data_IF_957079976406
#
_entry.id   IF_957079976406
#
_cell.length_a   1.000
_cell.length_b   1.000
_cell.length_c   1.000
_cell.angle_alpha   90.00
_cell.angle_beta   90.00
_cell.angle_gamma   90.00
#
_symmetry.space_group_name_H-M   'P 1'
#
loop_
_entity.id
_entity.type
_entity.pdbx_description
1 polymer ?
#
# COMPACT_ATOMS: atom_id res chain seq x y z
N UNK A 1 12.12 -5.63 -10.61
CA UNK A 1 12.17 -4.79 -9.00
C UNK A 1 11.97 -3.58 -9.39
N UNK A 2 10.15 -3.40 -8.93
CA UNK A 2 9.49 -2.18 -9.15
C UNK A 2 10.46 -0.85 -8.26
N UNK A 3 10.63 0.26 -8.81
CA UNK A 3 11.12 1.56 -8.54
C UNK A 3 10.08 2.55 -7.79
N UNK A 4 10.33 3.48 -6.75
CA UNK A 4 9.07 3.88 -6.42
C UNK A 4 10.05 5.18 -6.44
N UNK A 5 9.23 6.44 -6.62
CA UNK A 5 9.53 8.30 -5.85
C UNK A 5 8.42 8.02 -4.95
N UNK A 6 9.41 8.79 -3.87
CA UNK A 6 8.68 8.91 -2.51
C UNK A 6 9.08 10.37 -1.98
N UNK A 7 7.95 11.16 -1.51
CA UNK A 7 8.57 12.02 -0.26
C UNK A 7 8.43 11.72 0.63
N UNK A 8 9.46 12.20 1.80
CA UNK A 8 9.58 11.10 2.78
C UNK A 8 10.99 11.56 3.90
N UNK A 9 10.79 10.66 4.78
CA UNK A 9 12.26 10.33 5.62
C UNK A 9 12.46 8.87 5.81
N UNK A 10 13.99 9.07 5.95
CA UNK A 10 14.15 7.59 6.15
C UNK A 10 14.30 7.08 7.50
N UNK A 11 13.68 6.44 7.97
CA UNK A 11 13.45 5.64 9.08
C UNK A 11 14.31 4.50 9.34
N UNK A 12 15.47 4.52 10.57
CA UNK A 12 16.57 3.76 10.90
C UNK A 12 15.95 2.19 11.25
N UNK A 13 16.49 0.94 10.81
CA UNK A 13 15.74 0.01 11.23
C UNK A 13 15.69 -0.42 12.48
N UNK A 14 16.78 0.02 13.01
CA UNK A 14 16.97 0.47 14.90
C UNK A 14 15.53 0.70 15.61
N UNK A 15 15.33 1.84 14.92
CA UNK A 15 13.94 2.59 15.03
C UNK A 15 12.48 2.02 15.23
N UNK A 16 12.35 1.08 14.00
CA UNK A 16 11.65 -0.03 13.62
C UNK A 16 11.82 -0.72 14.36
N UNK A 17 12.88 -1.62 14.81
CA UNK A 17 12.50 -2.90 15.96
C UNK A 17 12.09 -2.34 17.14
N UNK A 18 12.28 -1.05 17.74
CA UNK A 18 12.51 -0.73 18.99
C UNK A 18 10.72 -0.03 18.75
N UNK A 19 10.13 0.57 18.27
CA UNK A 19 8.36 0.59 17.67
C UNK A 19 8.06 -0.61 17.80
N UNK A 20 8.04 -1.45 17.27
CA UNK A 20 7.46 -2.64 16.73
C UNK A 20 7.31 -3.72 18.28
N UNK A 21 8.51 -3.50 18.97
CA UNK A 21 8.79 -3.99 20.37
C UNK A 21 7.65 -3.18 21.08
N UNK A 22 7.96 -1.82 21.26
CA UNK A 22 7.37 -0.74 22.42
C UNK A 22 5.42 -0.45 21.99
N UNK A 23 5.38 -0.52 20.49
CA UNK A 23 3.54 -1.38 20.19
C UNK A 23 3.05 -2.31 20.31
N UNK A 24 3.97 -3.39 20.73
CA UNK A 24 3.45 -4.44 20.69
C UNK A 24 2.54 -5.14 19.49
N UNK A 25 3.64 -4.98 18.49
CA UNK A 25 3.13 -5.32 17.06
C UNK A 25 3.26 -6.86 16.35
N UNK A 26 2.67 -7.81 17.19
CA UNK A 26 3.01 -9.17 17.24
C UNK A 26 3.21 -9.53 15.23
N UNK A 27 2.05 -8.94 14.76
CA UNK A 27 2.24 -8.98 13.39
C UNK A 27 3.12 -8.45 12.37
N UNK A 28 3.99 -7.50 12.52
CA UNK A 28 4.50 -6.86 12.04
C UNK A 28 6.29 -7.40 11.95
N UNK A 29 6.77 -7.21 10.93
CA UNK A 29 8.16 -7.74 10.75
C UNK A 29 8.85 -7.12 10.75
N UNK A 30 10.10 -6.18 11.69
CA UNK A 30 10.89 -4.97 11.85
C UNK A 30 11.63 -5.28 10.74
N UNK A 31 12.47 -6.78 10.36
CA UNK A 31 13.55 -6.89 8.96
C UNK A 31 12.74 -7.09 7.53
N UNK A 32 11.01 -7.00 8.17
CA UNK A 32 9.95 -6.93 5.99
C UNK A 32 9.22 -6.33 6.50
N UNK A 33 9.37 -5.40 6.13
CA UNK A 33 7.92 -3.98 6.12
C UNK A 33 6.82 -4.56 4.89
N UNK A 34 7.35 -4.35 3.85
CA UNK A 34 6.81 -4.75 2.66
C UNK A 34 5.46 -5.68 2.80
N UNK A 35 5.61 -6.66 3.04
CA UNK A 35 4.32 -7.71 2.89
C UNK A 35 3.03 -6.47 3.45
N UNK A 36 1.97 -7.01 3.03
CA UNK A 36 0.92 -5.98 3.28
C UNK A 36 0.16 -6.50 4.81
N UNK A 37 0.58 -7.72 5.47
CA UNK A 37 0.28 -7.57 7.06
C UNK A 37 1.16 -6.99 7.86
N UNK A 38 2.19 -6.82 7.73
CA UNK A 38 3.32 -6.07 8.42
C UNK A 38 3.40 -4.78 8.04
N UNK A 39 3.14 -3.94 7.16
CA UNK A 39 3.31 -2.70 6.72
C UNK A 39 1.64 -2.41 6.90
N UNK A 40 0.37 -2.95 7.05
CA UNK A 40 -0.49 -2.69 7.78
C UNK A 40 -0.99 -2.46 9.10
N UNK A 41 0.22 -3.45 9.97
CA UNK A 41 -0.08 -3.63 11.50
C UNK A 41 0.53 -2.30 11.76
N UNK A 42 1.71 -1.88 11.19
CA UNK A 42 2.25 -0.77 11.73
C UNK A 42 1.40 0.64 11.04
N UNK A 43 1.08 1.13 9.87
CA UNK A 43 0.31 1.82 9.44
C UNK A 43 -1.17 2.32 10.42
N UNK A 44 -1.86 1.10 11.16
CA UNK A 44 -2.73 0.93 11.98
C UNK A 44 -2.30 1.47 13.42
N UNK A 45 -0.96 0.60 13.64
CA UNK A 45 -0.77 1.56 14.68
C UNK A 45 -0.30 3.26 14.78
N UNK A 46 0.16 3.39 13.46
CA UNK A 46 0.51 4.89 13.08
C UNK A 46 -0.91 5.91 13.83
N UNK A 47 -2.41 5.59 13.14
CA UNK A 47 -3.29 6.18 12.91
C UNK A 47 -4.37 5.59 14.46
N UNK A 48 -3.76 5.04 15.26
CA UNK A 48 -3.88 4.86 16.83
C UNK A 48 -3.19 5.75 17.59
N UNK A 49 -1.41 5.99 17.44
CA UNK A 49 -1.22 6.38 18.00
C UNK A 49 -0.89 8.54 17.91
N UNK A 50 -0.95 8.56 16.60
CA UNK A 50 -0.90 9.80 16.27
C UNK A 50 -2.34 10.76 15.45
N UNK A 51 -2.69 11.18 16.20
CA UNK A 51 -4.28 12.08 16.09
C UNK A 51 -3.83 12.73 15.84
N UNK A 52 -3.05 13.44 14.84
CA UNK A 52 -3.21 14.47 13.98
C UNK A 52 -2.92 13.99 11.94
N UNK A 53 -2.82 12.71 12.25
CA UNK A 53 -2.67 12.38 10.66
C UNK A 53 -3.73 12.56 10.34
N UNK A 54 -4.03 12.61 8.20
CA UNK A 54 -5.12 12.69 8.00
C UNK A 54 -5.99 11.17 7.71
N UNK A 55 -7.16 11.88 8.20
CA UNK A 55 -8.26 9.96 8.83
C UNK A 55 -7.98 9.67 7.19
N UNK A 56 -7.58 8.94 7.01
CA UNK A 56 -8.05 8.16 5.46
C UNK A 56 -8.22 6.32 6.07
N UNK A 57 -9.76 6.79 6.06
CA UNK A 57 -10.44 5.84 6.59
C UNK A 57 -9.86 4.44 5.43
N UNK A 58 -9.53 3.16 5.68
CA UNK A 58 -9.55 1.77 4.94
C UNK A 58 -10.94 2.02 5.03
N UNK A 59 -11.28 1.56 3.46
CA UNK A 59 -12.27 1.43 2.52
C UNK A 59 -12.81 0.26 3.38
N UNK A 60 -13.82 0.70 4.39
CA UNK A 60 -14.86 -0.84 4.64
C UNK A 60 -15.48 -0.40 3.29
N UNK A 61 -14.82 -1.71 2.40
CA UNK A 61 -15.34 -1.83 1.09
C UNK A 61 -16.87 -1.75 0.58
N UNK A 62 -16.63 -0.71 -0.43
CA UNK A 62 -18.22 -0.34 -0.36
C UNK A 62 -19.07 0.60 0.14
N UNK A 63 -19.06 1.71 -0.21
CA UNK A 63 -20.06 2.66 -0.15
C UNK A 63 -21.67 2.45 -1.01
N UNK A 64 -22.49 2.23 -0.40
CA UNK A 64 -23.72 2.61 -0.48
C UNK A 64 -24.61 3.17 0.48
N UNK A 65 -23.63 4.61 1.17
CA UNK A 65 -24.74 5.22 2.48
C UNK A 65 -26.49 5.46 1.89
N UNK A 66 -27.43 4.72 1.78
CA UNK A 66 -28.78 5.48 1.29
C UNK A 66 -29.24 6.16 2.35
N UNK A 67 -29.51 7.06 2.56
CA UNK A 67 -30.30 8.26 3.07
C UNK A 67 -31.75 7.80 3.43
N UNK A 68 -31.97 7.47 4.71
CA UNK A 68 -32.88 7.17 5.11
C UNK A 68 -33.69 7.77 5.34
N UNK A 69 -34.99 7.44 4.10
CA UNK A 69 -36.54 8.20 4.43
C UNK A 69 -37.65 7.19 4.82
N UNK A 70 -38.35 6.94 5.26
CA UNK A 70 -39.05 6.13 5.85
C UNK A 70 -40.57 6.03 4.75
N UNK A 71 -40.96 4.98 5.13
CA UNK A 71 -42.35 4.78 5.15
C UNK A 71 -43.42 4.48 4.11
N UNK A 72 -43.82 3.43 3.83
CA UNK A 72 -45.02 2.60 3.02
C UNK A 72 -45.29 2.36 1.51
N UNK A 73 -45.79 0.99 1.50
CA UNK A 73 -46.85 0.61 0.95
C UNK A 73 -46.77 0.27 -0.71
N UNK A 74 -46.49 -1.03 -1.02
CA UNK A 74 -47.58 -1.55 -2.08
C UNK A 74 -47.45 -2.03 -3.63
N UNK A 75 -46.85 -3.18 -4.22
CA UNK A 75 -47.91 -3.74 -4.91
C UNK A 75 -46.92 -3.49 -6.39
N UNK A 76 -46.66 -4.39 -6.93
CA UNK A 76 -46.76 -4.91 -8.62
C UNK A 76 -45.46 -4.56 -9.11
N UNK A 77 -45.48 -6.11 -10.02
CA UNK A 77 -44.32 -5.68 -11.39
C UNK A 77 -45.56 -5.72 -12.81
N UNK A 78 -45.36 -5.18 -14.36
CA UNK A 78 -44.83 -6.02 -14.53
C UNK A 78 -43.79 -5.18 -15.79
N UNK A 79 -43.43 -6.32 -16.93
CA UNK A 79 -42.43 -6.47 -18.14
C UNK A 79 -42.79 -4.67 -18.75
N UNK A 80 -41.56 -4.28 -19.79
CA UNK A 80 -41.85 -4.97 -21.16
C UNK A 80 -40.99 -3.38 -21.96
N UNK A 81 -40.30 -3.61 -22.77
CA UNK A 81 -40.09 -2.74 -24.42
C UNK A 81 -38.67 -2.55 -23.79
N UNK A 82 -37.84 -2.88 -25.04
CA UNK A 82 -36.95 -2.22 -25.81
C UNK A 82 -37.05 -0.82 -26.31
N UNK A 83 -36.15 -0.08 -26.07
CA UNK A 83 -35.84 1.03 -26.97
C UNK A 83 -34.40 1.07 -27.06
N UNK A 84 -33.72 1.45 -28.59
CA UNK A 84 -32.91 1.13 -28.83
C UNK A 84 -32.52 2.89 -29.03
N UNK A 85 -31.67 3.60 -28.03
CA UNK A 85 -30.80 5.13 -28.45
C UNK A 85 -29.92 5.16 -28.42
N UNK A 86 -29.10 5.38 -29.24
CA UNK A 86 -27.63 5.60 -29.58
C UNK A 86 -27.03 6.96 -28.59
N UNK A 87 -26.17 6.78 -27.73
CA UNK A 87 -25.25 7.99 -27.38
C UNK A 87 -23.97 7.23 -26.93
N UNK A 88 -23.51 8.14 -28.29
CA UNK A 88 -21.77 8.31 -28.08
C UNK A 88 -21.21 8.67 -26.89
N UNK A 89 -20.68 7.45 -25.76
CA UNK A 89 -20.06 8.12 -24.45
C UNK A 89 -18.28 7.20 -25.44
N UNK A 90 -17.87 8.25 -25.49
CA UNK A 90 -16.15 8.18 -26.24
C UNK A 90 -15.18 7.64 -24.59
N UNK A 91 -14.69 6.55 -24.73
CA UNK A 91 -14.79 5.73 -23.57
C UNK A 91 -12.73 6.98 -23.49
N UNK A 92 -12.69 7.38 -22.73
CA UNK A 92 -10.89 7.92 -21.91
C UNK A 92 -10.46 6.61 -21.98
N UNK A 93 -9.37 6.69 -22.73
CA UNK A 93 -7.56 5.83 -22.68
C UNK A 93 -7.70 6.09 -20.67
N UNK A 94 -7.74 5.30 -20.24
CA UNK A 94 -6.73 5.05 -18.96
C UNK A 94 -7.34 4.35 -17.93
N UNK A 95 -8.22 3.25 -17.61
CA UNK A 95 -8.20 2.25 -16.61
C UNK A 95 -8.78 0.70 -16.73
N UNK A 96 -7.32 0.17 -17.46
CA UNK A 96 -7.90 -0.56 -17.54
C UNK A 96 -7.80 -1.96 -15.91
N UNK A 97 -8.47 -2.72 -15.44
CA UNK A 97 -8.51 -2.83 -14.01
C UNK A 97 -7.65 -4.28 -14.42
N UNK A 98 -6.01 -3.81 -14.05
CA UNK A 98 -4.74 -4.70 -14.04
C UNK A 98 -5.54 -5.94 -13.07
N UNK A 99 -5.62 -7.15 -13.59
CA UNK A 99 -5.92 -8.29 -13.17
C UNK A 99 -4.04 -8.76 -13.04
N UNK A 100 -3.28 -8.22 -12.35
CA UNK A 100 -1.92 -8.79 -11.92
C UNK A 100 -2.05 -9.14 -10.58
N UNK A 101 -1.19 -10.04 -9.58
CA UNK A 101 -1.17 -9.99 -8.58
C UNK A 101 -1.39 -8.65 -8.03
N UNK A 102 -2.03 -8.51 -6.74
CA UNK A 102 -1.31 -7.98 -6.23
C UNK A 102 -0.57 -7.43 -5.46
N UNK A 103 -0.27 -6.07 -5.51
CA UNK A 103 1.14 -5.23 -5.50
C UNK A 103 1.14 -5.23 -3.31
N UNK A 104 1.94 -5.67 -3.05
CA UNK A 104 1.86 -5.41 -1.36
C UNK A 104 2.22 -3.83 -1.05
N UNK A 105 2.08 -3.34 -1.72
CA UNK A 105 2.50 -1.33 -1.79
C UNK A 105 1.04 -1.02 -2.17
N UNK A 106 -0.14 -1.53 -2.78
CA UNK A 106 -1.44 -1.18 -2.87
C UNK A 106 -2.17 -1.57 -1.77
N UNK A 107 -2.09 -2.40 -0.68
CA UNK A 107 -2.47 -2.60 0.38
C UNK A 107 -2.33 -1.58 1.07
N UNK A 108 -1.47 -0.33 0.95
CA UNK A 108 -1.38 0.59 1.74
C UNK A 108 -2.41 1.89 1.28
N UNK A 109 -2.68 1.87 0.07
CA UNK A 109 -3.58 2.85 -0.81
C UNK A 109 -4.32 3.35 0.50
N UNK A 110 -5.17 3.09 1.25
CA UNK A 110 -5.75 3.63 2.45
C UNK A 110 -4.94 4.84 3.18
N UNK A 111 -4.14 4.85 3.27
CA UNK A 111 -3.06 5.44 4.52
C UNK A 111 -2.54 6.63 3.82
N UNK A 112 -2.65 7.74 4.52
CA UNK A 112 -1.87 8.91 3.75
C UNK A 112 -0.39 8.99 4.37
N UNK A 113 0.01 7.87 4.88
CA UNK A 113 1.33 7.32 4.96
C UNK A 113 1.51 6.02 4.27
N UNK A 114 2.72 5.99 4.06
CA UNK A 114 3.12 5.07 2.87
C UNK A 114 4.41 4.34 3.41
N UNK A 115 5.20 3.08 3.59
CA UNK A 115 6.27 2.55 3.69
C UNK A 115 6.56 1.63 2.92
N UNK A 116 7.98 1.87 2.61
CA UNK A 116 8.60 1.26 1.34
C UNK A 116 9.88 0.88 2.25
N UNK A 117 10.55 -0.01 1.56
CA UNK A 117 11.57 -0.57 2.16
C UNK A 117 13.10 -0.85 0.94
N UNK A 118 14.00 -0.41 1.45
CA UNK A 118 15.21 -0.39 0.51
C UNK A 118 16.04 -1.71 -0.04
N UNK A 119 16.06 -1.97 -1.53
CA UNK A 119 16.41 -3.42 -1.79
C UNK A 119 17.18 -2.80 -2.69
N UNK A 120 18.75 -3.44 -3.29
CA UNK A 120 19.62 -4.07 -3.86
C UNK A 120 20.00 -5.20 -3.91
N UNK A 121 19.61 -5.64 -4.98
CA UNK A 121 20.27 -7.29 -5.34
C UNK A 121 21.21 -7.85 -5.19
N UNK A 122 22.16 -6.44 -5.63
CA UNK A 122 23.80 -6.59 -5.94
C UNK A 122 24.54 -6.44 -4.72
N UNK A 123 23.93 -6.06 -3.45
CA UNK A 123 24.48 -5.95 -1.97
C UNK A 123 23.80 -7.68 -1.51
N UNK A 124 24.73 -8.27 -1.20
CA UNK A 124 24.41 -9.97 -0.67
C UNK A 124 25.44 -10.06 0.88
N UNK A 125 25.08 -8.73 1.56
CA UNK A 125 26.18 -8.70 2.83
C UNK A 125 25.33 -8.41 3.83
N UNK A 126 23.86 -7.89 3.68
CA UNK A 126 22.95 -8.11 4.56
C UNK A 126 21.51 -8.73 4.40
N UNK A 127 20.61 -8.92 5.30
CA UNK A 127 19.61 -9.75 4.44
C UNK A 127 18.61 -8.32 4.47
N UNK A 128 18.61 -7.33 4.96
CA UNK A 128 17.88 -6.13 5.00
C UNK A 128 18.80 -4.56 5.26
N UNK A 129 18.13 -4.03 4.37
CA UNK A 129 18.72 -2.59 4.03
C UNK A 129 18.77 -1.50 5.59
N UNK A 130 19.64 -0.49 5.75
CA UNK A 130 19.79 -0.35 7.15
C UNK A 130 18.58 0.96 7.60
N UNK A 131 17.67 1.22 6.71
CA UNK A 131 16.52 2.49 6.36
C UNK A 131 15.37 1.54 5.37
N UNK A 132 14.34 1.91 6.07
CA UNK A 132 12.73 2.03 5.61
C UNK A 132 12.33 3.46 5.41
N UNK A 133 11.82 3.47 4.06
CA UNK A 133 11.33 5.22 3.90
C UNK A 133 10.21 5.09 4.43
N UNK A 134 9.20 6.50 5.24
CA UNK A 134 8.45 6.60 5.76
C UNK A 134 8.07 7.53 4.40
N UNK A 135 6.83 7.42 3.76
CA UNK A 135 6.41 8.58 2.95
C UNK A 135 5.12 8.98 3.04
N UNK A 136 4.94 10.47 2.44
CA UNK A 136 3.62 11.08 2.51
C UNK A 136 3.44 11.00 0.76
N UNK A 137 4.36 10.55 0.37
CA UNK A 137 3.73 10.73 -1.36
C UNK A 137 4.90 9.47 -1.62
N UNK A 138 3.78 8.59 -2.34
CA UNK A 138 5.06 7.52 -3.03
C UNK A 138 3.94 7.15 -4.50
N UNK A 139 5.00 6.83 -5.65
CA UNK A 139 4.28 6.92 -6.91
C UNK A 139 5.24 5.38 -7.49
N UNK A 140 5.11 4.44 -8.55
CA UNK A 140 5.69 3.49 -8.81
C UNK A 140 5.94 4.56 -10.18
N UNK A 141 6.75 4.54 -9.83
CA UNK A 141 8.09 4.99 -11.38
C UNK A 141 8.73 4.20 -12.90
N UNK A 142 8.27 4.38 -13.80
CA UNK A 142 9.14 3.54 -14.94
C UNK A 142 10.14 4.20 -15.55
N UNK A 143 10.69 3.26 -16.05
CA UNK A 143 12.21 3.90 -17.20
C UNK A 143 12.14 5.32 -17.74
N UNK A 144 10.46 5.75 -18.18
CA UNK A 144 10.52 6.92 -19.31
C UNK A 144 9.18 7.93 -18.18
N UNK A 145 9.56 7.63 -16.84
CA UNK A 145 8.85 9.25 -16.13
C UNK A 145 9.89 10.28 -16.20
N UNK A 146 9.34 11.25 -16.01
CA UNK A 146 9.56 12.59 -15.74
C UNK A 146 9.70 12.84 -13.82
N UNK A 147 10.48 12.77 -13.69
CA UNK A 147 10.56 13.32 -12.01
C UNK A 147 9.93 14.78 -11.32
N UNK A 148 10.64 15.69 -12.80
CA UNK A 148 9.97 16.96 -12.17
C UNK A 148 8.47 16.40 -12.16
N UNK A 149 7.90 16.17 -13.38
CA UNK A 149 6.59 16.65 -13.16
C UNK A 149 5.56 16.16 -12.57
N UNK A 150 6.36 14.68 -11.85
CA UNK A 150 5.71 14.08 -10.49
C UNK A 150 6.03 14.84 -9.23
N UNK A 151 7.07 15.67 -9.04
CA UNK A 151 7.30 16.82 -7.91
C UNK A 151 6.44 17.28 -8.00
N UNK A 152 6.37 18.04 -9.47
CA UNK A 152 5.21 19.46 -9.84
C UNK A 152 3.87 19.59 -9.06
N UNK A 153 3.57 17.71 -9.54
CA UNK A 153 2.14 17.05 -9.44
C UNK A 153 1.72 17.20 -7.59
N UNK A 154 2.79 16.60 -7.28
CA UNK A 154 2.48 16.70 -5.64
C UNK A 154 2.83 18.23 -5.13
N UNK A 155 3.37 19.12 -5.47
CA UNK A 155 3.65 20.57 -5.15
C UNK A 155 2.33 21.19 -5.34
N UNK A 156 1.71 20.90 -6.13
CA UNK A 156 0.27 21.19 -6.62
C UNK A 156 -0.96 20.70 -5.61
N UNK A 157 -0.82 19.63 -5.56
CA UNK A 157 -1.78 18.74 -4.48
C UNK A 157 -1.38 19.14 -2.75
N UNK A 158 -0.47 19.76 -2.86
CA UNK A 158 0.05 20.10 -1.21
C UNK A 158 -0.81 21.52 -1.36
N UNK A 159 -0.62 22.40 -2.22
CA UNK A 159 -0.97 23.81 -2.39
C UNK A 159 -2.79 23.91 -2.66
N UNK A 160 -3.15 22.65 -2.91
CA UNK A 160 -4.83 22.49 -2.75
C UNK A 160 -5.06 21.93 -1.70
N UNK A 161 -4.24 21.27 -1.09
CA UNK A 161 -4.49 20.69 0.42
C UNK A 161 -4.98 21.71 1.73
N UNK A 162 -5.81 21.15 2.10
CA UNK A 162 -6.48 22.30 3.35
C UNK A 162 -5.91 21.56 4.82
N UNK A 163 -4.82 20.51 4.61
CA UNK A 163 -3.97 19.84 5.59
C UNK A 163 -3.10 19.17 5.09
N UNK A 164 -2.12 20.59 4.70
CA UNK A 164 -0.54 19.83 4.10
C UNK A 164 -0.12 19.16 4.64
N UNK A 165 0.98 18.11 3.84
CA UNK A 165 1.89 17.19 4.77
C UNK A 165 3.10 18.05 4.98
N UNK A 166 3.50 19.34 4.61
CA UNK A 166 5.02 19.63 4.92
C UNK A 166 4.76 21.54 5.13
N UNK A 167 5.34 21.96 5.68
CA UNK A 167 5.20 23.05 5.90
C UNK A 167 5.50 23.56 4.36
N UNK A 168 4.95 24.03 3.47
CA UNK A 168 5.41 24.75 2.45
C UNK A 168 5.89 26.06 2.73
N UNK A 169 6.86 26.79 2.65
CA UNK A 169 7.47 28.05 2.85
C UNK A 169 6.86 28.99 1.31
N UNK A 170 5.73 29.25 1.27
CA UNK A 170 5.64 30.37 0.94
C UNK A 170 5.63 31.68 1.31
N UNK A 171 6.64 32.56 1.15
CA UNK A 171 6.75 33.51 1.99
C UNK A 171 6.08 34.57 2.59
N UNK A 172 4.51 34.04 2.14
CA UNK A 172 3.54 34.18 3.27
C UNK A 172 2.69 33.54 4.18
N UNK A 173 3.28 32.60 5.06
CA UNK A 173 2.58 31.56 5.71
C UNK A 173 3.69 31.35 6.78
N UNK A 174 4.27 32.24 7.35
CA UNK A 174 5.07 32.30 8.86
C UNK A 174 4.17 31.53 10.19
N UNK A 175 2.85 32.03 9.71
CA UNK A 175 2.08 31.55 10.89
C UNK A 175 1.41 30.32 11.32
N UNK A 176 1.38 29.26 10.25
CA UNK A 176 1.01 28.01 10.15
C UNK A 176 2.32 26.87 10.85
N UNK A 177 2.06 26.33 12.03
CA UNK A 177 2.98 25.40 12.31
C UNK A 177 3.32 24.31 11.45
N UNK A 178 4.20 23.52 11.93
CA UNK A 178 4.36 22.20 10.70
C UNK A 178 3.79 21.21 10.80
N UNK A 179 3.55 21.42 9.28
CA UNK A 179 2.60 20.12 8.58
C UNK A 179 2.62 18.29 9.23
N UNK A 180 1.74 18.27 9.74
CA UNK A 180 1.57 16.81 10.22
C UNK A 180 2.28 15.58 9.52
N UNK A 181 3.33 15.49 8.61
CA UNK A 181 3.98 14.79 8.39
C UNK A 181 5.14 14.97 8.88
N UNK A 182 6.03 15.90 8.93
CA UNK A 182 7.20 16.90 10.03
C UNK A 182 7.01 16.67 11.46
N UNK A 183 5.26 17.20 11.81
CA UNK A 183 5.48 16.37 13.25
C UNK A 183 5.72 14.86 13.60
N UNK A 184 4.67 13.63 12.23
CA UNK A 184 5.23 12.27 12.10
C UNK A 184 6.55 12.03 12.08
N UNK A 185 7.17 12.80 10.97
CA UNK A 185 8.69 12.34 11.40
C UNK A 185 10.09 13.08 12.84
N UNK A 186 9.16 13.73 13.32
CA UNK A 186 9.73 14.35 14.36
C UNK A 186 9.86 13.32 15.70
N UNK A 187 8.77 12.49 15.87
CA UNK A 187 8.15 11.59 16.42
C UNK A 187 8.57 9.99 16.21
N UNK A 188 9.10 9.64 15.29
CA UNK A 188 9.52 8.35 14.56
C UNK A 188 11.02 8.54 14.13
N UNK A 189 11.38 9.52 13.77
CA UNK A 189 12.94 9.17 13.48
C UNK A 189 13.33 11.21 13.72
N UNK A 190 13.44 12.00 15.13
CA UNK A 190 14.45 12.97 14.81
C UNK A 190 14.81 13.37 14.09
N UNK A 191 15.25 14.53 13.52
CA UNK A 191 16.09 15.48 12.87
C UNK A 191 16.79 14.66 11.71
N UNK A 192 15.70 13.72 11.10
CA UNK A 192 15.74 13.07 9.79
C UNK A 192 15.20 14.09 8.83
N UNK A 193 15.59 14.48 7.35
CA UNK A 193 15.25 15.37 6.31
C UNK A 193 14.07 14.44 5.69
N UNK A 194 12.94 15.64 5.46
CA UNK A 194 11.95 15.57 4.47
C UNK A 194 12.81 15.54 3.11
N UNK A 195 12.44 15.16 2.44
CA UNK A 195 13.22 14.86 0.83
C UNK A 195 12.73 13.89 -0.25
N UNK A 196 12.75 14.01 -1.39
CA UNK A 196 12.94 13.29 -2.79
C UNK A 196 13.74 12.06 -2.36
N UNK A 197 13.28 10.82 -2.18
CA UNK A 197 13.93 9.39 -2.62
C UNK A 197 13.69 8.94 -3.72
N UNK A 198 14.31 7.94 -4.53
CA UNK A 198 14.20 6.71 -5.64
C UNK A 198 14.84 5.76 -4.80
N UNK A 199 13.55 4.74 -4.96
CA UNK A 199 13.57 3.74 -3.82
C UNK A 199 13.11 2.66 -4.80
N UNK A 200 14.60 1.28 -4.90
CA UNK A 200 14.08 0.04 -5.34
C UNK A 200 13.51 -0.73 -4.46
N UNK A 201 12.62 -1.39 -4.31
CA UNK A 201 11.42 -2.38 -3.44
C UNK A 201 11.45 -3.31 -3.35
N UNK A 202 11.51 -4.52 -2.79
CA UNK A 202 11.30 -6.02 -2.91
C UNK A 202 10.14 -6.24 -2.76
N UNK A 203 9.19 -6.15 -3.47
CA UNK A 203 7.57 -6.29 -3.37
C UNK A 203 7.20 -7.64 -4.43
N UNK A 204 8.55 -7.85 -5.23
CA UNK A 204 8.04 -9.29 -6.08
C UNK A 204 7.58 -10.14 -5.21
N UNK A 205 6.33 -10.72 -6.03
CA UNK A 205 5.48 -11.62 -5.31
C UNK A 205 5.89 -13.12 -5.41
N UNK A 206 6.90 -13.61 -4.28
CA UNK A 206 7.64 -14.72 -4.87
C UNK A 206 6.88 -16.16 -4.96
N UNK A 207 6.17 -16.03 -5.75
CA UNK A 207 5.86 -17.58 -6.23
C UNK A 207 6.96 -18.72 -5.91
N UNK A 208 6.51 -19.20 -4.33
CA UNK A 208 7.03 -20.70 -4.27
C UNK A 208 6.11 -21.86 -5.25
N UNK A 209 6.52 -21.93 -6.39
CA UNK A 209 6.49 -23.33 -7.33
C UNK A 209 6.19 -23.74 -6.37
N UNK A 210 4.67 -24.55 -5.98
CA UNK A 210 4.50 -25.62 -5.28
C UNK A 210 5.13 -27.06 -5.69
N UNK A 211 6.45 -27.44 -5.19
CA UNK A 211 7.12 -29.06 -5.67
C UNK A 211 5.42 -29.85 -6.03
N UNK A 212 6.08 -30.05 -7.25
CA UNK A 212 4.94 -31.32 -7.60
C UNK A 212 4.68 -32.26 -6.62
N UNK A 213 3.55 -32.84 -6.52
CA UNK A 213 3.34 -33.56 -5.71
C UNK A 213 3.68 -34.92 -5.96
N UNK A 214 4.99 -35.48 -5.71
CA UNK A 214 4.83 -36.48 -5.65
C UNK A 214 4.02 -37.73 -5.86
N UNK A 215 3.57 -38.51 -7.09
CA UNK A 215 2.63 -39.17 -7.07
C UNK A 215 2.60 -40.34 -5.75
N UNK A 216 1.87 -40.72 -5.32
CA UNK A 216 1.77 -41.75 -4.29
C UNK A 216 2.59 -43.21 -4.65
N UNK A 217 3.24 -43.70 -4.49
CA UNK A 217 3.56 -45.26 -4.73
C UNK A 217 2.55 -45.95 -4.48
N UNK A 218 1.50 -46.22 -5.16
CA UNK A 218 1.15 -47.18 -4.70
C UNK A 218 1.83 -48.55 -4.75
N UNK A 219 1.57 -49.06 -3.03
CA UNK A 219 1.94 -50.48 -2.98
C UNK A 219 1.21 -51.46 -2.84
N UNK A 220 1.68 -51.75 -4.07
CA UNK A 220 0.62 -52.97 -4.86
C UNK A 220 0.53 -54.01 -3.55
N UNK A 221 -0.67 -54.47 -3.02
CA UNK A 221 -0.78 -55.20 -2.02
C UNK A 221 -0.62 -56.53 -2.38
N UNK A 222 -0.42 -57.59 -1.91
CA UNK A 222 0.18 -59.19 -2.24
C UNK A 222 -1.18 -60.03 -3.38
N UNK A 223 -0.62 -60.67 -3.82
CA UNK A 223 -1.92 -61.61 -4.53
C UNK A 223 -0.97 -63.00 -4.03
N UNK A 224 -1.88 -63.75 -3.37
CA UNK A 224 -1.06 -64.96 -2.80
C UNK A 224 -1.77 -65.71 -3.62
N UNK A 225 -1.19 -66.85 -3.94
CA UNK A 225 -0.96 -68.30 -4.91
C UNK A 225 -2.22 -68.97 -5.23
N UNK A 226 -2.81 -70.10 -5.48
CA UNK A 226 -1.95 -71.61 -5.66
C UNK A 226 -1.18 -72.36 -6.23
N UNK A 227 -0.16 -73.20 -6.20
CA UNK A 227 0.38 -73.84 -6.69
C UNK A 227 -0.71 -75.28 -7.18
N UNK A 228 -1.13 -75.58 -7.84
CA UNK A 228 -1.94 -77.10 -8.10
C UNK A 228 -0.93 -77.37 -9.03
N UNK A 229 -0.94 -78.91 -8.20
CA UNK A 229 -0.68 -80.74 -9.13
C UNK A 229 0.52 -80.75 -9.80
#
# INVERSE_FOLDING_TARGET
MPTYLCHGFRWQRQSVRVYVILQDLDDASPEWIIPAKSSRCILKSFYEAFDFLPRCSPERGRYNPTPGFGGHDGGLTPSDTRERGLSTNVAAPGSAPSNGPKDDFDAQSWSAVKLLEEYDPNDLSAVSRPYVYVADYAVRIGLSCSIADEIARYEQQQLQSGNPATSISSDRSSAQGPGWFERLRDQLQQGEEIRWYVVVNNDEVRNWSNPPSEPERAIHAGDGGPASA
#
